data_IF_090134050065
#
_entry.id   IF_090134050065
#
_cell.length_a   1.000
_cell.length_b   1.000
_cell.length_c   1.000
_cell.angle_alpha   90.00
_cell.angle_beta   90.00
_cell.angle_gamma   90.00
#
_symmetry.space_group_name_H-M   'P 1'
#
loop_
_entity.id
_entity.type
_entity.pdbx_description
1 polymer ?
#
# COMPACT_ATOMS: atom_id res chain seq x y z
N UNK A 1 -6.28 6.51 12.54
CA UNK A 1 -6.35 5.29 11.81
C UNK A 1 -4.64 4.78 12.07
N UNK A 2 -4.35 3.62 12.09
CA UNK A 2 -2.93 3.66 11.84
C UNK A 2 -2.13 2.23 11.28
N UNK A 3 -0.86 2.80 10.60
CA UNK A 3 -0.22 2.39 9.73
C UNK A 3 0.47 0.84 10.14
N UNK A 4 1.35 0.16 9.00
CA UNK A 4 1.63 -1.12 9.75
C UNK A 4 2.56 -1.56 7.73
N UNK A 5 4.02 -0.94 8.03
CA UNK A 5 4.72 -1.54 7.31
C UNK A 5 5.54 -2.63 7.28
N UNK A 6 5.33 -3.87 6.16
CA UNK A 6 5.60 -4.97 6.33
C UNK A 6 6.38 -4.90 5.08
N UNK A 7 7.50 -6.24 4.55
CA UNK A 7 8.26 -6.49 3.72
C UNK A 7 6.99 -7.54 3.09
N UNK A 8 6.63 -7.95 1.77
CA UNK A 8 6.16 -9.62 1.57
C UNK A 8 6.44 -9.43 -0.08
N UNK A 9 6.36 -11.11 -0.44
CA UNK A 9 6.27 -10.96 -1.90
C UNK A 9 5.40 -10.77 -2.78
N UNK A 10 5.32 -10.26 -3.87
CA UNK A 10 4.54 -10.01 -5.31
C UNK A 10 4.85 -11.40 -5.91
N UNK A 11 3.68 -12.29 -5.69
CA UNK A 11 3.48 -13.87 -6.72
C UNK A 11 2.40 -13.87 -7.50
N UNK A 12 3.16 -14.11 -8.72
CA UNK A 12 2.07 -13.92 -9.59
C UNK A 12 0.53 -13.20 -9.75
N UNK A 13 0.68 -11.56 -9.38
CA UNK A 13 -0.28 -11.18 -9.03
C UNK A 13 -0.68 -10.98 -7.38
N UNK A 14 -0.52 -12.19 -6.93
CA UNK A 14 -0.68 -12.21 -5.12
C UNK A 14 -0.19 -11.62 -4.38
N UNK A 15 -0.41 -10.33 -3.34
CA UNK A 15 -0.29 -10.43 -2.52
C UNK A 15 -0.50 -10.78 -0.92
N UNK A 16 0.79 -11.43 -0.58
CA UNK A 16 0.63 -12.61 0.54
C UNK A 16 0.70 -11.80 1.95
N UNK A 17 -0.13 -11.60 3.29
CA UNK A 17 -0.04 -10.82 4.34
C UNK A 17 0.39 -11.34 4.95
N UNK A 18 1.73 -11.49 5.75
CA UNK A 18 2.44 -12.47 6.58
C UNK A 18 1.42 -13.32 8.00
N UNK A 19 2.24 -14.24 8.21
CA UNK A 19 1.62 -15.07 9.34
C UNK A 19 1.16 -13.88 10.99
N UNK A 20 2.11 -13.18 11.05
CA UNK A 20 2.40 -12.47 11.87
C UNK A 20 1.05 -11.73 12.38
N UNK A 21 0.34 -11.28 10.75
CA UNK A 21 -0.85 -10.07 10.71
C UNK A 21 -2.45 -10.90 10.62
N UNK A 22 -1.98 -12.62 11.20
CA UNK A 22 -3.06 -13.51 10.99
C UNK A 22 -4.59 -13.13 11.49
N UNK A 23 -3.83 -12.39 12.56
CA UNK A 23 -5.32 -11.50 13.63
C UNK A 23 -6.35 -10.36 12.85
N UNK A 24 -5.68 -10.05 11.50
CA UNK A 24 -5.98 -8.86 10.75
C UNK A 24 -8.15 -9.94 10.48
N UNK A 25 -7.86 -10.34 10.36
CA UNK A 25 -9.33 -11.62 9.37
C UNK A 25 -10.21 -10.76 8.96
N UNK A 26 -10.86 -10.71 8.17
CA UNK A 26 -11.87 -10.09 7.69
C UNK A 26 -12.23 -8.59 8.10
N UNK A 27 -11.11 -7.87 8.18
CA UNK A 27 -10.89 -6.42 8.57
C UNK A 27 -10.96 -6.19 6.83
N UNK A 28 -11.35 -4.57 6.90
CA UNK A 28 -11.23 -3.85 5.49
C UNK A 28 -9.76 -3.15 5.84
N UNK A 29 -8.73 -3.54 4.73
CA UNK A 29 -7.20 -3.21 4.91
C UNK A 29 -7.17 -2.08 3.85
N UNK A 30 -6.25 -0.81 3.88
CA UNK A 30 -5.99 0.43 3.03
C UNK A 30 -4.28 -0.55 2.74
N UNK A 31 -4.21 -0.62 1.02
CA UNK A 31 -2.23 -1.16 1.27
C UNK A 31 -2.16 0.00 0.25
N UNK A 32 -0.90 0.43 1.10
CA UNK A 32 0.11 0.83 -0.36
C UNK A 32 1.09 0.53 -0.12
N UNK A 33 1.74 -0.45 -1.61
CA UNK A 33 2.95 -0.48 -2.17
C UNK A 33 4.25 0.19 -2.87
N UNK A 34 5.59 0.06 -2.30
CA UNK A 34 6.55 0.86 -2.73
C UNK A 34 7.28 -0.03 -3.42
N UNK A 35 7.33 0.40 -4.76
CA UNK A 35 8.28 -0.55 -5.56
C UNK A 35 9.49 -0.15 -6.05
N UNK A 36 10.63 -0.53 -5.60
CA UNK A 36 11.91 0.36 -5.65
C UNK A 36 12.65 -0.04 -6.93
N UNK A 37 11.91 -0.73 -7.74
CA UNK A 37 12.33 -0.98 -9.44
C UNK A 37 10.81 -0.21 -10.00
N UNK A 38 11.35 0.81 -11.25
CA UNK A 38 9.81 1.22 -12.28
C UNK A 38 10.42 -0.04 -13.05
N UNK A 39 8.91 -0.53 -12.91
CA UNK A 39 8.51 -1.98 -14.02
C UNK A 39 8.70 -1.49 -15.43
N UNK A 40 8.60 -0.20 -15.52
CA UNK A 40 8.92 0.41 -16.98
C UNK A 40 7.45 0.18 -18.05
N UNK A 41 6.35 0.21 -17.03
CA UNK A 41 4.93 -0.02 -17.14
C UNK A 41 3.90 1.07 -16.69
N UNK A 42 3.87 2.26 -17.92
CA UNK A 42 3.47 3.03 -17.55
C UNK A 42 2.34 3.34 -17.24
N UNK A 43 1.29 2.14 -17.51
CA UNK A 43 0.06 2.25 -16.81
C UNK A 43 0.02 1.85 -15.37
N UNK A 44 0.71 1.30 -14.88
CA UNK A 44 1.27 1.44 -13.34
C UNK A 44 1.79 2.66 -12.54
N UNK A 45 2.40 3.20 -13.11
CA UNK A 45 2.80 4.72 -12.79
C UNK A 45 1.51 5.63 -12.91
N UNK A 46 0.93 5.75 -14.34
CA UNK A 46 -0.42 6.51 -14.48
C UNK A 46 -1.27 6.22 -13.00
N UNK A 47 -1.21 4.93 -12.46
CA UNK A 47 -2.43 4.98 -11.52
C UNK A 47 -1.50 5.06 -10.40
N UNK A 48 -0.29 5.08 -9.84
CA UNK A 48 0.24 5.44 -8.75
C UNK A 48 0.37 7.54 -8.87
N UNK A 49 0.64 8.02 -9.81
CA UNK A 49 0.61 9.51 -9.90
C UNK A 49 -1.26 10.10 -9.93
N UNK A 50 -1.87 9.12 -9.94
CA UNK A 50 -3.31 9.73 -10.15
C UNK A 50 -4.35 9.12 -8.73
N UNK A 51 -3.74 8.44 -7.73
CA UNK A 51 -4.58 7.67 -6.89
C UNK A 51 -4.49 7.83 -5.42
N UNK A 52 -3.51 8.19 -5.27
CA UNK A 52 -3.38 7.58 -4.08
C UNK A 52 -3.25 9.11 -3.03
N UNK A 53 -3.02 10.29 -3.75
CA UNK A 53 -2.99 11.70 -3.13
C UNK A 53 -4.24 12.38 -3.43
N UNK A 54 -4.59 12.14 -4.11
CA UNK A 54 -5.69 13.18 -5.33
C UNK A 54 -7.31 12.73 -4.54
N UNK A 55 -6.64 11.70 -3.35
CA UNK A 55 -8.57 11.23 -2.90
C UNK A 55 -8.55 11.75 -1.56
N UNK A 56 -9.65 13.23 -1.40
CA UNK A 56 -9.52 13.66 -0.68
C UNK A 56 -9.74 13.37 1.29
N UNK A 57 -10.26 12.15 1.32
CA UNK A 57 -10.55 11.23 2.37
C UNK A 57 -9.54 10.18 2.74
N UNK A 58 -8.31 10.10 1.77
CA UNK A 58 -7.18 9.47 2.11
C UNK A 58 -6.33 9.89 2.81
N UNK A 59 -6.40 11.42 2.98
CA UNK A 59 -5.16 12.25 3.52
C UNK A 59 -5.79 12.10 5.62
N UNK A 60 -4.50 11.49 5.60
CA UNK A 60 -4.33 11.44 7.50
C UNK A 60 -3.16 11.88 8.15
N UNK A 61 -2.84 13.07 8.19
CA UNK A 61 -1.90 13.67 8.57
C UNK A 61 -1.14 12.84 9.77
N UNK A 62 -1.84 12.15 10.36
CA UNK A 62 -1.42 11.02 11.13
C UNK A 62 -0.53 10.13 10.76
N UNK A 63 -1.21 9.31 9.43
CA UNK A 63 -0.60 8.29 8.52
C UNK A 63 0.92 8.58 7.75
N UNK A 64 0.40 10.18 7.07
CA UNK A 64 1.29 10.57 6.63
C UNK A 64 2.88 10.74 7.10
N UNK A 65 2.56 11.10 8.21
CA UNK A 65 3.89 11.37 8.80
C UNK A 65 4.85 10.34 9.38
N UNK A 66 4.08 9.26 9.53
CA UNK A 66 4.49 7.96 9.44
C UNK A 66 5.74 7.72 8.60
N UNK A 67 5.59 8.14 6.93
CA UNK A 67 6.11 8.19 5.89
C UNK A 67 6.98 8.77 5.50
N UNK A 68 7.72 10.01 6.11
CA UNK A 68 8.53 11.27 6.37
C UNK A 68 9.48 10.70 6.84
#
# INVERSE_FOLDING_TARGET
MYAIEFETDLKGGVLTIPDDYRSLNNQHVRVVMLLEHDPGDPELRAFSEHSAAAIPEWQDAAEDEVWK
#
